data_IF_729829588148
#
_entry.id   IF_729829588148
#
_cell.length_a   1.000
_cell.length_b   1.000
_cell.length_c   1.000
_cell.angle_alpha   90.00
_cell.angle_beta   90.00
_cell.angle_gamma   90.00
#
_symmetry.space_group_name_H-M   'P 1'
#
loop_
_entity.id
_entity.type
_entity.pdbx_description
1 polymer ?
#
# COMPACT_ATOMS: atom_id res chain seq x y z
N UNK A 1 -64.29 42.13 19.28
CA UNK A 1 -62.48 42.75 19.16
C UNK A 1 -62.59 42.52 17.65
N UNK A 2 -61.82 42.97 16.92
CA UNK A 2 -61.65 43.18 15.32
C UNK A 2 -61.34 42.01 14.53
N UNK A 3 -61.98 41.04 13.72
CA UNK A 3 -61.94 40.53 12.71
C UNK A 3 -60.99 41.18 11.74
N UNK A 4 -59.71 39.79 11.24
CA UNK A 4 -59.26 40.30 10.35
C UNK A 4 -59.61 39.04 8.73
N UNK A 5 -59.68 39.48 7.73
CA UNK A 5 -60.13 38.78 6.73
C UNK A 5 -58.54 38.15 6.41
N UNK A 6 -58.98 36.89 5.40
CA UNK A 6 -57.67 36.10 4.62
C UNK A 6 -57.01 36.71 3.34
N UNK A 7 -55.64 36.79 3.58
CA UNK A 7 -54.98 37.27 2.15
C UNK A 7 -54.38 35.84 1.11
N UNK A 8 -53.82 35.36 -0.15
CA UNK A 8 -54.25 33.97 -0.07
C UNK A 8 -53.07 32.87 -0.67
N UNK A 9 -52.89 31.91 -0.55
CA UNK A 9 -51.75 31.11 -1.32
C UNK A 9 -51.71 30.99 -2.30
N UNK A 10 -49.97 30.88 -3.09
CA UNK A 10 -50.02 30.73 -4.03
C UNK A 10 -49.38 29.45 -4.22
N UNK A 11 -50.00 28.70 -4.78
CA UNK A 11 -48.96 27.08 -5.41
C UNK A 11 -48.06 26.31 -5.42
N UNK A 12 -48.01 25.64 -4.58
CA UNK A 12 -47.05 24.59 -4.38
C UNK A 12 -46.48 23.95 -5.57
N UNK A 13 -44.91 23.92 -5.81
CA UNK A 13 -43.99 23.79 -6.53
C UNK A 13 -43.76 21.73 -6.38
N UNK A 14 -42.94 21.57 -7.27
CA UNK A 14 -42.87 19.88 -7.35
C UNK A 14 -41.44 19.88 -6.43
N UNK A 15 -41.33 18.69 -6.00
CA UNK A 15 -40.56 18.12 -5.02
C UNK A 15 -39.00 18.37 -5.43
N UNK A 16 -38.09 18.69 -4.91
CA UNK A 16 -37.03 18.86 -5.31
C UNK A 16 -36.33 17.28 -5.40
N UNK A 17 -35.75 16.96 -6.46
CA UNK A 17 -35.18 15.85 -6.35
C UNK A 17 -33.79 16.21 -5.91
N UNK A 18 -33.18 15.22 -4.82
CA UNK A 18 -31.58 14.99 -4.51
C UNK A 18 -31.13 14.56 -5.67
N UNK A 19 -29.38 15.29 -5.61
CA UNK A 19 -28.37 14.83 -6.92
C UNK A 19 -28.59 15.78 -8.00
N UNK A 20 -27.92 16.83 -8.42
CA UNK A 20 -27.50 16.98 -9.12
C UNK A 20 -25.64 17.52 -9.07
N UNK A 21 -24.73 17.28 -9.31
CA UNK A 21 -23.12 17.23 -9.36
C UNK A 21 -22.59 19.03 -9.40
N UNK A 22 -22.67 19.79 -8.49
CA UNK A 22 -22.39 21.08 -8.47
C UNK A 22 -20.54 20.87 -8.88
N UNK A 23 -20.01 21.24 -10.12
CA UNK A 23 -18.43 21.90 -10.19
C UNK A 23 -18.31 23.02 -8.91
N UNK A 24 -16.75 23.16 -9.56
CA UNK A 24 -16.20 24.21 -8.91
C UNK A 24 -15.87 24.09 -6.99
N UNK A 25 -14.70 23.84 -6.98
CA UNK A 25 -14.12 23.68 -5.11
C UNK A 25 -13.88 24.87 -5.42
N UNK A 26 -14.50 25.85 -4.41
CA UNK A 26 -14.39 26.86 -3.60
C UNK A 26 -13.63 26.69 -2.26
N UNK A 27 -12.06 26.97 -2.23
CA UNK A 27 -11.75 26.94 -1.31
C UNK A 27 -12.59 28.15 0.00
N UNK A 28 -12.91 27.55 1.21
CA UNK A 28 -13.33 28.23 2.56
C UNK A 28 -11.60 28.58 3.14
N UNK A 29 -11.84 30.14 3.28
CA UNK A 29 -10.52 31.02 4.16
C UNK A 29 -10.51 30.53 5.36
N UNK A 30 -9.61 29.83 5.82
CA UNK A 30 -9.21 29.51 7.26
C UNK A 30 -9.02 30.34 8.35
N UNK A 31 -8.84 30.44 9.46
CA UNK A 31 -8.75 31.25 10.33
C UNK A 31 -6.85 30.85 10.02
N UNK A 32 -6.20 32.39 10.09
CA UNK A 32 -4.79 32.79 10.43
C UNK A 32 -4.63 32.45 11.72
N UNK A 33 -3.84 31.46 11.94
CA UNK A 33 -3.01 30.87 13.24
C UNK A 33 -1.78 30.05 13.50
N UNK A 34 -1.51 29.51 12.02
CA UNK A 34 -0.41 29.01 11.99
C UNK A 34 0.98 29.35 11.04
N UNK A 35 1.74 29.34 11.42
CA UNK A 35 3.62 29.99 10.51
C UNK A 35 3.15 29.31 9.29
N UNK A 36 3.24 29.82 8.23
CA UNK A 36 3.07 28.71 6.66
C UNK A 36 4.32 27.97 6.48
N UNK A 37 4.62 26.27 6.64
CA UNK A 37 5.57 26.06 6.41
C UNK A 37 5.97 25.94 5.30
N UNK A 38 7.62 26.32 4.40
CA UNK A 38 8.15 26.55 3.54
C UNK A 38 7.22 25.31 2.72
N UNK A 39 6.48 25.99 1.78
CA UNK A 39 6.11 25.11 0.47
C UNK A 39 7.47 24.77 -0.29
N UNK A 40 8.24 23.53 -0.18
CA UNK A 40 9.18 22.86 -0.71
C UNK A 40 9.43 21.82 -1.73
N UNK A 41 7.94 21.34 -1.31
CA UNK A 41 7.80 20.39 -2.32
C UNK A 41 6.43 21.16 -3.20
N UNK A 42 7.16 21.37 -4.38
CA UNK A 42 6.32 21.97 -5.93
C UNK A 42 4.98 20.81 -5.97
N UNK A 43 3.81 21.10 -6.76
CA UNK A 43 2.29 20.13 -6.83
C UNK A 43 2.65 18.76 -7.64
N UNK A 44 1.72 17.88 -7.80
CA UNK A 44 2.11 16.67 -8.27
C UNK A 44 2.59 16.65 -9.57
N UNK A 45 3.89 15.81 -9.48
CA UNK A 45 4.64 15.95 -10.85
C UNK A 45 3.60 14.90 -12.07
N UNK A 46 3.05 15.51 -12.88
CA UNK A 46 2.13 15.31 -13.88
C UNK A 46 2.62 13.77 -14.43
N UNK A 47 2.09 12.89 -14.20
CA UNK A 47 2.07 11.46 -14.90
C UNK A 47 2.81 12.06 -16.33
N UNK A 48 4.16 11.06 -16.28
CA UNK A 48 4.50 11.02 -17.61
C UNK A 48 3.85 10.32 -18.71
N UNK A 49 2.76 10.64 -19.39
CA UNK A 49 1.64 9.57 -20.25
C UNK A 49 2.80 9.43 -21.14
N UNK A 50 3.56 9.29 -21.54
CA UNK A 50 3.95 8.80 -22.93
C UNK A 50 5.80 7.98 -22.73
N UNK A 51 6.23 8.51 -20.87
CA UNK A 51 7.53 7.48 -21.24
C UNK A 51 7.04 5.97 -20.61
N UNK A 52 8.29 5.26 -21.31
CA UNK A 52 8.07 3.73 -20.93
C UNK A 52 7.89 3.00 -19.57
N UNK A 53 7.10 1.91 -19.29
CA UNK A 53 7.30 1.41 -18.24
C UNK A 53 8.72 0.93 -17.91
N UNK A 54 9.42 1.46 -16.65
CA UNK A 54 10.63 0.82 -16.22
C UNK A 54 10.65 0.65 -14.79
N UNK A 55 12.22 0.48 -14.43
CA UNK A 55 12.70 0.39 -13.09
C UNK A 55 13.07 1.92 -12.53
N UNK A 56 13.06 2.73 -13.63
CA UNK A 56 13.88 4.59 -13.06
C UNK A 56 12.59 4.97 -13.04
N UNK A 57 13.24 6.01 -11.79
CA UNK A 57 12.87 6.40 -10.98
C UNK A 57 11.41 7.73 -11.72
N UNK A 58 11.93 8.03 -12.89
CA UNK A 58 10.93 9.56 -13.73
C UNK A 58 10.17 8.91 -15.05
N UNK A 59 10.43 7.21 -15.00
CA UNK A 59 9.17 6.48 -15.91
C UNK A 59 8.13 6.33 -15.29
N UNK A 60 7.14 5.39 -15.69
CA UNK A 60 6.74 4.71 -15.44
C UNK A 60 6.69 3.35 -14.53
N UNK A 61 6.14 2.94 -13.44
CA UNK A 61 6.62 1.95 -12.58
C UNK A 61 6.42 0.51 -13.53
N UNK A 62 6.90 0.02 -13.84
CA UNK A 62 6.62 -1.62 -14.08
C UNK A 62 5.92 -2.40 -13.07
N UNK A 63 5.47 -3.23 -14.09
CA UNK A 63 5.22 -4.94 -13.13
C UNK A 63 6.15 -5.17 -13.05
N UNK A 64 6.42 -6.13 -12.03
CA UNK A 64 7.40 -7.45 -11.44
C UNK A 64 7.28 -8.60 -12.86
N UNK A 65 8.44 -9.06 -13.44
CA UNK A 65 8.27 -9.70 -14.69
C UNK A 65 7.54 -11.03 -14.14
N UNK A 66 7.43 -11.25 -13.03
CA UNK A 66 6.92 -12.87 -12.59
C UNK A 66 5.39 -12.69 -12.11
N UNK A 67 5.15 -11.13 -11.96
CA UNK A 67 4.04 -11.47 -11.53
C UNK A 67 2.56 -12.29 -11.79
N UNK A 68 2.62 -11.42 -13.38
CA UNK A 68 1.35 -12.09 -14.52
C UNK A 68 1.49 -13.09 -14.97
N UNK A 69 2.70 -13.98 -15.12
CA UNK A 69 2.67 -15.36 -15.00
C UNK A 69 2.56 -16.08 -14.00
N UNK A 70 2.56 -16.43 -12.47
CA UNK A 70 2.33 -16.62 -11.14
C UNK A 70 1.06 -16.30 -10.97
N UNK A 71 0.58 -15.26 -11.31
CA UNK A 71 -0.72 -14.56 -11.71
C UNK A 71 -2.25 -15.50 -11.91
N UNK A 72 -1.22 -15.55 -12.92
CA UNK A 72 -2.10 -16.73 -14.06
C UNK A 72 -2.64 -18.43 -13.93
N UNK A 73 -1.23 -18.35 -12.90
CA UNK A 73 -1.19 -19.86 -12.65
C UNK A 73 -1.87 -20.17 -11.27
N UNK A 74 -1.76 -19.39 -10.61
CA UNK A 74 -2.71 -19.53 -9.36
C UNK A 74 -4.25 -18.89 -9.69
N UNK A 75 -4.13 -18.26 -10.56
CA UNK A 75 -5.81 -17.75 -11.08
C UNK A 75 -6.66 -19.46 -11.05
N UNK A 76 -5.76 -20.07 -12.53
CA UNK A 76 -6.29 -21.40 -13.19
C UNK A 76 -6.08 -22.31 -11.99
N UNK A 77 -5.31 -23.00 -11.31
CA UNK A 77 -5.47 -23.73 -10.19
C UNK A 77 -6.50 -23.19 -9.68
N UNK A 78 -6.59 -22.06 -8.99
CA UNK A 78 -8.19 -21.35 -8.06
C UNK A 78 -9.23 -21.89 -8.58
N UNK A 79 -9.89 -21.54 -9.84
CA UNK A 79 -10.54 -21.79 -10.77
C UNK A 79 -10.81 -23.02 -10.88
N UNK A 80 -10.11 -23.95 -11.37
CA UNK A 80 -9.95 -25.27 -11.30
C UNK A 80 -11.15 -25.99 -9.75
N UNK A 81 -10.47 -25.49 -8.95
CA UNK A 81 -10.49 -26.09 -7.08
C UNK A 81 -12.12 -24.91 -7.01
N UNK A 82 -12.44 -24.19 -7.61
CA UNK A 82 -13.66 -23.87 -7.00
C UNK A 82 -14.75 -24.49 -8.20
N UNK A 83 -15.22 -24.50 -9.18
CA UNK A 83 -15.46 -25.68 -9.89
C UNK A 83 -15.69 -27.28 -9.38
N UNK A 84 -14.30 -27.76 -9.36
CA UNK A 84 -14.51 -29.08 -8.71
C UNK A 84 -15.32 -29.25 -7.06
N UNK A 85 -15.03 -28.15 -6.62
CA UNK A 85 -15.82 -27.61 -5.12
C UNK A 85 -17.24 -27.27 -5.24
N UNK A 86 -17.63 -26.60 -6.53
CA UNK A 86 -19.19 -26.71 -6.60
C UNK A 86 -19.79 -28.13 -6.73
N UNK A 87 -18.70 -28.60 -7.91
CA UNK A 87 -19.87 -29.63 -8.45
C UNK A 87 -20.19 -30.54 -7.20
N UNK A 88 -19.10 -30.69 -6.69
CA UNK A 88 -19.13 -31.61 -5.12
C UNK A 88 -19.68 -31.37 -4.25
N UNK A 89 -20.20 -29.86 -3.82
CA UNK A 89 -21.31 -29.19 -3.26
C UNK A 89 -23.01 -29.61 -3.52
N UNK A 90 -23.04 -29.66 -5.04
CA UNK A 90 -24.22 -29.75 -5.73
C UNK A 90 -24.43 -31.31 -5.57
N UNK A 91 -23.40 -32.09 -5.86
CA UNK A 91 -23.59 -33.74 -5.77
C UNK A 91 -23.93 -34.44 -4.10
N UNK A 92 -23.45 -33.73 -3.09
CA UNK A 92 -23.31 -33.47 -1.59
C UNK A 92 -24.93 -33.22 -1.47
N UNK A 93 -25.73 -31.97 -1.77
CA UNK A 93 -26.73 -31.66 -1.29
C UNK A 93 -28.01 -32.25 -1.89
N UNK A 94 -27.95 -32.65 -3.22
CA UNK A 94 -28.64 -33.49 -3.99
C UNK A 94 -28.93 -35.14 -3.49
N UNK A 95 -27.42 -36.01 -3.20
CA UNK A 95 -27.48 -37.17 -2.25
C UNK A 95 -28.06 -37.07 -0.86
N UNK A 96 -28.48 -35.56 -0.12
CA UNK A 96 -28.59 -36.16 1.16
C UNK A 96 -27.00 -36.25 2.28
N UNK A 97 -25.97 -36.04 1.60
CA UNK A 97 -24.74 -36.30 2.65
C UNK A 97 -24.13 -34.70 3.14
N UNK A 98 -23.39 -34.90 4.41
CA UNK A 98 -23.14 -34.28 5.17
C UNK A 98 -21.89 -33.30 4.38
N UNK A 99 -21.87 -31.84 4.47
CA UNK A 99 -21.16 -31.13 3.77
C UNK A 99 -19.74 -30.64 4.57
N UNK A 100 -19.11 -30.92 4.04
CA UNK A 100 -17.52 -30.89 4.92
C UNK A 100 -17.17 -29.07 4.89
N UNK A 101 -16.78 -28.90 6.22
CA UNK A 101 -16.20 -27.50 6.34
C UNK A 101 -15.15 -27.20 5.39
N UNK A 102 -14.34 -27.39 4.79
CA UNK A 102 -13.41 -26.85 3.51
C UNK A 102 -14.25 -26.94 2.32
N UNK A 103 -15.40 -27.70 1.78
CA UNK A 103 -16.13 -27.34 0.64
C UNK A 103 -17.13 -26.10 1.13
N UNK A 104 -17.98 -25.94 2.45
CA UNK A 104 -18.26 -24.89 2.18
C UNK A 104 -17.41 -23.51 2.89
N UNK A 105 -15.83 -23.58 2.81
CA UNK A 105 -15.03 -23.03 3.10
C UNK A 105 -15.20 -22.06 1.63
N UNK A 106 -14.66 -23.26 0.10
CA UNK A 106 -14.58 -22.72 -1.12
C UNK A 106 -15.63 -22.43 -1.74
N UNK A 107 -17.01 -22.85 -1.58
CA UNK A 107 -18.17 -22.52 -2.30
C UNK A 107 -18.21 -21.71 -1.71
N UNK A 108 -18.29 -20.95 -0.77
CA UNK A 108 -18.76 -19.24 0.28
C UNK A 108 -18.23 -18.61 0.35
N UNK A 109 -16.34 -18.79 -0.43
CA UNK A 109 -15.40 -18.28 -0.83
C UNK A 109 -15.22 -16.33 -1.06
N UNK A 110 -16.27 -16.48 -2.36
CA UNK A 110 -16.93 -15.25 -2.90
C UNK A 110 -17.16 -14.26 -1.81
N UNK A 111 -18.41 -14.66 -0.90
CA UNK A 111 -18.86 -14.06 -0.11
C UNK A 111 -18.41 -13.26 1.27
N UNK A 112 -17.42 -14.92 1.34
CA UNK A 112 -16.42 -14.45 2.66
C UNK A 112 -15.60 -13.63 2.65
N UNK A 113 -14.76 -13.52 1.44
CA UNK A 113 -14.02 -11.95 0.84
C UNK A 113 -14.57 -11.08 0.51
N UNK A 114 -15.43 -11.11 0.30
CA UNK A 114 -16.31 -9.61 -0.15
C UNK A 114 -17.06 -9.20 1.80
N UNK A 115 -17.54 -10.11 2.60
CA UNK A 115 -17.86 -9.24 3.65
C UNK A 115 -16.45 -8.87 4.47
N UNK A 116 -15.60 -9.82 4.67
CA UNK A 116 -14.25 -9.39 5.27
C UNK A 116 -13.51 -8.50 4.74
N UNK A 117 -13.77 -7.92 3.71
CA UNK A 117 -13.09 -6.70 2.56
C UNK A 117 -14.21 -5.65 3.31
N UNK A 118 -15.63 -5.92 3.45
CA UNK A 118 -16.11 -4.93 3.76
C UNK A 118 -16.40 -4.69 5.05
N UNK A 119 -16.56 -5.51 6.03
CA UNK A 119 -16.18 -5.18 7.09
C UNK A 119 -14.68 -4.34 7.43
N UNK A 120 -13.13 -4.80 6.78
CA UNK A 120 -12.31 -4.26 7.04
C UNK A 120 -12.50 -2.49 6.46
N UNK A 121 -13.05 -2.51 5.81
CA UNK A 121 -13.26 -1.06 5.27
C UNK A 121 -14.20 -0.19 6.34
N UNK A 122 -14.95 -0.63 6.67
CA UNK A 122 -16.29 -0.25 7.75
C UNK A 122 -15.01 0.18 9.25
N UNK A 123 -14.68 -0.47 9.49
CA UNK A 123 -13.39 -0.84 10.64
C UNK A 123 -12.59 0.61 10.65
N UNK A 124 -11.83 0.88 9.59
CA UNK A 124 -10.95 1.92 8.83
C UNK A 124 -11.49 3.24 9.41
N UNK A 125 -12.67 3.51 8.40
CA UNK A 125 -13.70 4.45 8.54
C UNK A 125 -14.30 5.03 10.10
N UNK A 126 -14.80 4.20 10.55
CA UNK A 126 -15.17 4.07 12.13
C UNK A 126 -14.37 4.58 13.26
N UNK A 127 -13.18 4.01 13.33
CA UNK A 127 -11.73 3.89 13.91
C UNK A 127 -10.71 5.11 13.74
N UNK A 128 -10.64 5.21 12.44
CA UNK A 128 -9.30 5.59 12.14
C UNK A 128 -9.30 6.84 11.77
N UNK A 129 -8.17 7.43 11.49
CA UNK A 129 -8.39 9.38 11.25
C UNK A 129 -8.47 9.41 9.81
N UNK A 130 -9.16 10.11 9.25
CA UNK A 130 -9.75 9.97 7.67
C UNK A 130 -8.22 11.50 7.79
N UNK A 131 -7.13 11.45 6.66
CA UNK A 131 -6.91 12.27 6.17
C UNK A 131 -7.17 12.99 5.26
N UNK A 132 -7.24 14.63 5.42
CA UNK A 132 -7.23 15.43 4.77
C UNK A 132 -6.97 17.09 4.69
N UNK A 133 -7.45 17.62 3.82
CA UNK A 133 -6.90 19.23 3.92
C UNK A 133 -6.63 19.96 5.02
N UNK A 134 -7.34 19.22 6.46
CA UNK A 134 -7.53 19.50 7.81
C UNK A 134 -6.72 18.99 8.85
N UNK A 135 -6.92 17.66 8.65
CA UNK A 135 -6.44 16.54 9.27
C UNK A 135 -5.13 15.65 8.34
N UNK A 136 -4.11 15.82 9.09
CA UNK A 136 -3.19 14.95 8.49
C UNK A 136 -2.82 15.45 7.03
N UNK A 137 -2.84 17.08 6.86
CA UNK A 137 -2.42 17.63 5.38
C UNK A 137 -1.22 17.04 4.63
N UNK A 138 -0.34 16.95 5.63
CA UNK A 138 1.24 16.51 4.15
C UNK A 138 0.65 15.36 3.91
N UNK A 139 0.09 14.45 4.79
CA UNK A 139 -0.10 12.83 4.32
C UNK A 139 -1.13 12.49 3.40
N UNK A 140 -2.07 13.70 3.59
CA UNK A 140 -3.62 13.51 2.27
C UNK A 140 -2.78 13.81 1.22
N UNK A 141 -2.14 15.13 1.10
CA UNK A 141 -0.99 15.88 -0.16
C UNK A 141 -0.43 14.40 -0.90
N UNK A 142 0.61 13.70 0.22
CA UNK A 142 1.14 12.71 -0.64
C UNK A 142 0.54 11.48 -1.01
N UNK A 143 -0.73 11.28 -0.59
CA UNK A 143 -1.48 10.05 -1.07
C UNK A 143 -2.02 10.97 -2.42
N UNK A 144 -2.55 11.97 -2.77
CA UNK A 144 -2.85 12.44 -4.11
C UNK A 144 -2.33 12.53 -5.03
N UNK A 145 -0.33 13.08 -4.11
CA UNK A 145 0.66 13.01 -5.29
C UNK A 145 0.39 11.92 -5.99
N UNK A 146 0.64 10.59 -5.21
CA UNK A 146 0.77 9.86 -5.60
C UNK A 146 -0.17 8.84 -6.89
N UNK A 147 -1.38 9.71 -6.16
CA UNK A 147 -2.37 8.68 -7.33
C UNK A 147 -2.38 9.13 -8.43
N UNK A 148 -1.86 10.99 -8.38
CA UNK A 148 -1.67 11.70 -10.03
C UNK A 148 -0.60 11.01 -10.84
N UNK A 149 0.57 11.04 -9.63
CA UNK A 149 1.97 10.27 -10.61
C UNK A 149 1.78 8.90 -11.00
N UNK A 150 0.70 7.92 -10.90
CA UNK A 150 0.18 6.54 -11.51
C UNK A 150 -1.29 6.87 -12.27
N UNK A 151 -1.55 7.54 -12.56
CA UNK A 151 -2.57 8.49 -13.13
C UNK A 151 -3.85 7.75 -13.11
N UNK A 152 -4.15 7.58 -11.89
CA UNK A 152 -5.43 7.35 -11.35
C UNK A 152 -6.57 8.30 -11.22
N UNK A 153 -7.67 7.86 -11.65
CA UNK A 153 -8.90 9.21 -11.72
C UNK A 153 -9.74 9.86 -10.45
N UNK A 154 -9.38 8.42 -9.57
CA UNK A 154 -10.06 8.89 -8.08
C UNK A 154 -8.68 8.67 -7.26
N UNK A 155 -8.47 9.58 -6.07
CA UNK A 155 -7.62 9.93 -5.34
C UNK A 155 -7.90 8.66 -4.24
N UNK A 156 -7.51 7.66 -3.55
CA UNK A 156 -7.65 6.54 -2.48
C UNK A 156 -8.32 7.49 -0.91
N UNK A 157 -9.21 7.04 -0.57
CA UNK A 157 -9.11 7.51 1.21
C UNK A 157 -8.37 6.91 1.79
N UNK A 158 -7.55 7.78 2.67
CA UNK A 158 -6.76 7.36 4.02
C UNK A 158 -7.15 7.68 5.06
N UNK A 159 -6.30 6.86 5.88
CA UNK A 159 -6.94 6.85 7.25
C UNK A 159 -5.43 6.87 7.90
N UNK A 160 -5.26 7.43 9.08
CA UNK A 160 -4.27 7.19 10.27
C UNK A 160 -5.32 6.37 11.21
N UNK A 161 -4.39 5.19 11.50
CA UNK A 161 -4.68 4.07 12.80
C UNK A 161 -3.79 3.72 13.56
N UNK A 162 -4.17 3.54 14.81
CA UNK A 162 -3.45 3.30 16.34
C UNK A 162 -2.57 2.09 15.85
N UNK A 163 -0.93 2.41 15.75
CA UNK A 163 -0.01 1.40 15.59
C UNK A 163 0.41 0.43 17.05
N UNK A 164 0.35 1.10 17.59
CA UNK A 164 1.13 0.35 19.16
C UNK A 164 2.60 -0.02 19.03
N UNK A 165 3.10 0.66 18.65
CA UNK A 165 4.38 0.27 18.23
C UNK A 165 5.05 -0.68 16.90
N UNK A 166 3.86 -0.86 16.28
CA UNK A 166 4.04 -1.65 15.00
C UNK A 166 4.08 -0.39 14.17
N UNK A 167 5.29 -0.66 13.07
CA UNK A 167 5.54 0.18 11.36
C UNK A 167 4.76 -0.67 10.67
N UNK A 168 3.48 -0.04 10.05
CA UNK A 168 2.85 -0.59 9.11
C UNK A 168 2.03 0.32 7.93
N UNK A 169 2.11 -0.05 7.42
CA UNK A 169 0.71 0.67 6.15
C UNK A 169 0.08 -0.40 5.42
N UNK A 170 -1.15 -0.18 5.02
CA UNK A 170 -1.62 -0.85 4.00
C UNK A 170 -2.41 -0.44 2.85
N UNK A 171 -2.38 -1.34 1.72
CA UNK A 171 -4.00 -1.00 0.94
C UNK A 171 -4.60 -1.97 0.45
N UNK A 172 -5.94 -1.07 0.93
CA UNK A 172 -6.92 -2.23 0.49
C UNK A 172 -8.64 -1.51 -0.28
N UNK A 173 -9.78 -2.59 -0.19
CA UNK A 173 -10.41 -1.77 -1.33
C UNK A 173 -11.74 -2.72 -1.28
N UNK A 174 -12.76 -1.94 -1.22
CA UNK A 174 -14.35 -2.72 -1.20
C UNK A 174 -14.95 -1.98 -2.20
N UNK A 175 -15.93 -2.87 -3.09
CA UNK A 175 -16.75 -2.27 -4.38
C UNK A 175 -15.49 -1.76 -4.98
N UNK A 176 -15.97 -0.31 -4.91
CA UNK A 176 -15.73 0.33 -6.35
C UNK A 176 -14.37 1.45 -5.34
N UNK A 177 -14.40 1.52 -4.04
CA UNK A 177 -13.84 2.57 -3.34
C UNK A 177 -12.35 1.66 -2.96
N UNK A 178 -11.86 2.66 -2.40
CA UNK A 178 -9.98 2.23 -2.86
C UNK A 178 -9.52 3.29 -1.15
N UNK A 179 -8.48 2.52 -0.17
CA UNK A 179 -8.10 3.39 0.60
C UNK A 179 -6.55 2.62 0.98
N UNK A 180 -6.37 3.62 1.35
CA UNK A 180 -4.26 3.19 2.65
C UNK A 180 -4.44 3.16 3.74
N UNK A 181 -4.40 2.84 4.73
CA UNK A 181 -4.21 2.98 6.02
C UNK A 181 -2.38 2.94 6.26
N UNK A 182 -2.54 3.69 7.25
CA UNK A 182 -1.14 4.28 7.96
C UNK A 182 -0.94 4.48 9.27
N UNK A 183 -0.20 3.50 10.27
CA UNK A 183 -0.01 3.14 11.58
C UNK A 183 0.35 4.94 11.60
N UNK A 184 0.08 5.28 12.85
CA UNK A 184 0.56 6.55 13.85
C UNK A 184 2.22 6.67 13.80
N UNK A 185 2.79 4.90 13.85
CA UNK A 185 4.05 4.95 14.23
C UNK A 185 5.01 5.21 13.00
N UNK A 186 4.26 5.48 11.99
CA UNK A 186 5.09 6.23 10.99
C UNK A 186 4.96 7.92 11.00
N UNK A 187 4.41 8.37 12.10
CA UNK A 187 4.58 9.65 12.35
C UNK A 187 5.45 9.75 13.31
N UNK A 188 5.75 11.10 13.59
CA UNK A 188 5.98 11.80 14.95
C UNK A 188 5.54 12.78 15.62
N UNK A 189 5.69 12.99 16.71
CA UNK A 189 4.76 13.91 17.72
C UNK A 189 4.58 15.20 16.85
N UNK A 190 3.36 15.79 17.15
CA UNK A 190 2.47 16.93 16.10
C UNK A 190 1.60 16.23 14.59
N UNK A 191 2.23 15.61 14.45
CA UNK A 191 1.29 14.18 12.64
C UNK A 191 2.43 14.64 11.95
N UNK A 192 3.58 15.26 11.90
CA UNK A 192 4.45 15.50 10.75
C UNK A 192 5.28 14.36 10.56
N UNK A 193 5.62 13.79 9.36
CA UNK A 193 6.56 12.73 9.10
C UNK A 193 8.04 12.93 9.83
N UNK A 194 8.42 12.36 10.13
CA UNK A 194 10.27 12.21 10.71
C UNK A 194 10.82 11.94 9.50
N UNK A 195 10.58 11.33 8.47
CA UNK A 195 11.40 11.41 7.58
C UNK A 195 10.28 11.24 6.25
N UNK A 196 9.96 12.62 5.87
CA UNK A 196 9.32 12.88 4.83
C UNK A 196 9.22 12.00 3.14
N UNK A 197 10.52 11.72 3.45
CA UNK A 197 11.01 11.22 2.07
C UNK A 197 10.09 9.51 1.91
N UNK A 198 10.81 9.16 3.60
CA UNK A 198 10.77 7.55 3.56
C UNK A 198 9.16 7.47 3.65
N UNK A 199 8.15 8.87 4.19
CA UNK A 199 7.25 8.19 4.58
C UNK A 199 6.11 8.42 2.75
N UNK A 200 6.70 8.94 2.49
CA UNK A 200 5.96 9.44 0.94
C UNK A 200 6.14 8.18 0.21
N UNK A 201 8.09 7.50 0.08
CA UNK A 201 8.22 6.37 -0.60
C UNK A 201 7.28 5.21 -0.15
N UNK A 202 6.70 4.86 1.38
CA UNK A 202 5.58 3.67 1.53
C UNK A 202 4.24 4.40 1.05
N UNK A 203 3.87 5.32 0.94
CA UNK A 203 2.54 6.17 0.77
C UNK A 203 2.39 5.72 -1.19
N UNK A 204 3.38 5.74 -1.46
CA UNK A 204 3.71 5.84 -3.08
C UNK A 204 3.67 3.67 -3.04
N UNK A 205 4.05 3.55 -2.35
CA UNK A 205 4.21 1.68 -2.25
C UNK A 205 2.91 1.18 -2.31
N UNK A 206 2.02 1.79 -1.51
CA UNK A 206 0.74 1.54 -0.85
C UNK A 206 -0.13 2.02 -1.99
N UNK A 207 -0.47 2.74 -2.44
CA UNK A 207 -1.16 3.58 -3.66
C UNK A 207 -0.58 2.79 -4.96
N UNK A 208 0.74 2.37 -5.04
CA UNK A 208 1.10 1.45 -5.76
C UNK A 208 0.57 0.36 -6.21
N UNK A 209 -0.27 -0.77 -4.62
CA UNK A 209 -0.71 -1.78 -4.54
C UNK A 209 -2.24 -1.46 -5.35
N UNK A 210 -2.71 -0.69 -5.11
CA UNK A 210 -4.11 0.32 -5.88
C UNK A 210 -4.01 0.08 -7.42
N UNK A 211 -2.99 1.10 -8.02
CA UNK A 211 -2.59 1.06 -9.33
C UNK A 211 -2.44 0.06 -9.92
N UNK A 212 -2.13 -0.88 -9.41
CA UNK A 212 -1.04 -2.35 -9.88
C UNK A 212 -2.34 -3.46 -10.18
N UNK A 213 -3.64 -2.92 -9.06
CA UNK A 213 -4.79 -3.45 -9.32
C UNK A 213 -4.73 -4.82 -8.17
N UNK A 214 -3.56 -5.09 -7.06
CA UNK A 214 -3.55 -5.95 -6.30
C UNK A 214 -4.60 -6.03 -5.32
N UNK A 215 -5.25 -4.64 -5.06
CA UNK A 215 -6.56 -4.54 -4.26
C UNK A 215 -7.39 -4.94 -4.60
N UNK A 216 -7.52 -5.55 -5.80
CA UNK A 216 -9.22 -5.91 -6.81
C UNK A 216 -9.45 -6.94 -5.77
N UNK A 217 -10.95 -6.73 -5.76
CA UNK A 217 -12.02 -7.86 -5.48
C UNK A 217 -11.32 -9.10 -6.64
N UNK A 218 -11.37 -9.42 -7.44
CA UNK A 218 -11.56 -10.19 -8.72
C UNK A 218 -10.36 -10.80 -8.54
N UNK A 219 -9.37 -10.10 -8.20
CA UNK A 219 -7.81 -10.50 -8.15
C UNK A 219 -7.58 -11.41 -6.63
N UNK A 220 -8.07 -11.05 -5.62
CA UNK A 220 -8.03 -11.71 -4.55
C UNK A 220 -8.72 -13.08 -4.53
N UNK A 221 -10.44 -13.01 -5.35
CA UNK A 221 -10.75 -14.04 -5.24
C UNK A 221 -10.08 -15.17 -6.37
N UNK A 222 -9.38 -14.47 -7.62
CA UNK A 222 -8.32 -15.34 -8.12
C UNK A 222 -7.45 -15.93 -7.75
N UNK A 223 -6.79 -15.03 -6.37
CA UNK A 223 -5.70 -15.57 -5.32
C UNK A 223 -6.18 -16.15 -3.85
N UNK A 224 -7.32 -16.96 -3.75
CA UNK A 224 -7.67 -17.58 -2.94
C UNK A 224 -7.22 -18.95 -2.61
N UNK A 225 -6.54 -19.29 -2.96
CA UNK A 225 -5.66 -20.53 -2.54
C UNK A 225 -4.16 -20.32 -2.20
N UNK A 226 -3.60 -18.70 -2.58
CA UNK A 226 -2.19 -18.22 -2.24
C UNK A 226 -2.34 -18.55 -0.80
N UNK A 227 -2.65 -18.24 0.31
CA UNK A 227 -2.01 -18.53 1.63
C UNK A 227 -1.30 -19.68 1.69
N UNK A 228 -2.72 -20.90 0.53
CA UNK A 228 -2.12 -22.79 0.69
C UNK A 228 -1.07 -22.62 0.19
N UNK A 229 -0.22 -22.23 -0.69
CA UNK A 229 0.77 -22.31 -1.31
C UNK A 229 1.93 -22.01 -0.66
N UNK A 230 2.81 -22.61 -0.39
CA UNK A 230 3.62 -21.53 0.92
C UNK A 230 4.83 -21.26 -0.27
N UNK A 231 5.34 -22.02 -1.40
CA UNK A 231 6.56 -21.24 -2.40
C UNK A 231 5.54 -20.95 -3.54
N UNK A 232 4.82 -20.80 -3.98
CA UNK A 232 4.15 -20.63 -5.69
C UNK A 232 3.71 -19.06 -5.40
N UNK A 233 2.44 -19.15 -3.93
CA UNK A 233 1.82 -17.90 -3.07
C UNK A 233 2.52 -17.00 -2.86
N UNK A 234 3.56 -17.09 -1.94
CA UNK A 234 4.49 -16.64 -1.59
C UNK A 234 5.44 -15.64 -2.79
N UNK A 235 5.68 -16.73 -3.53
CA UNK A 235 6.68 -16.12 -4.90
C UNK A 235 5.75 -15.05 -5.70
N UNK A 236 3.92 -15.30 -5.92
CA UNK A 236 3.51 -14.27 -6.15
C UNK A 236 3.41 -13.03 -5.50
N UNK A 237 2.84 -13.59 -4.24
CA UNK A 237 2.84 -11.96 -3.30
C UNK A 237 4.62 -11.10 -3.32
N UNK A 238 5.56 -12.03 -3.13
CA UNK A 238 7.04 -11.09 -3.41
C UNK A 238 7.03 -10.37 -4.51
N UNK A 239 6.20 -11.34 -5.87
CA UNK A 239 6.48 -10.41 -6.91
C UNK A 239 5.73 -8.82 -7.18
N UNK A 240 4.22 -9.02 -6.39
CA UNK A 240 3.67 -7.71 -6.33
C UNK A 240 4.16 -6.48 -5.31
N UNK A 241 5.34 -7.07 -4.24
CA UNK A 241 5.58 -6.26 -3.21
C UNK A 241 6.65 -5.48 -3.93
N UNK A 242 7.47 -6.45 -5.25
CA UNK A 242 8.45 -5.20 -5.98
C UNK A 242 7.93 -4.21 -6.85
N UNK A 243 7.03 -5.08 -7.46
CA UNK A 243 5.79 -4.18 -8.29
C UNK A 243 5.72 -2.80 -7.27
N UNK A 244 4.83 -2.96 -6.18
CA UNK A 244 4.85 -1.98 -4.97
C UNK A 244 5.89 -0.96 -4.86
N UNK A 245 7.04 -2.21 -5.02
CA UNK A 245 8.38 -1.04 -4.49
C UNK A 245 8.98 -0.22 -6.11
N UNK A 246 8.62 -1.08 -7.07
CA UNK A 246 8.56 -0.23 -8.30
C UNK A 246 7.68 1.54 -8.31
N UNK A 247 6.66 1.14 -7.70
CA UNK A 247 5.71 2.54 -7.39
C UNK A 247 6.26 3.36 -6.18
N UNK A 248 6.42 2.52 -5.77
CA UNK A 248 7.01 3.69 -4.10
C UNK A 248 8.80 4.24 -4.62
N UNK A 249 9.20 3.94 -5.56
CA UNK A 249 10.60 4.19 -5.94
C UNK A 249 10.29 5.31 -7.02
N UNK A 250 9.09 4.83 -8.26
CA UNK A 250 8.84 5.93 -8.89
C UNK A 250 8.52 7.02 -8.18
N UNK A 251 7.88 7.16 -7.23
CA UNK A 251 7.13 8.27 -6.83
C UNK A 251 7.97 8.79 -5.64
N UNK A 252 8.81 8.46 -5.41
CA UNK A 252 10.09 8.93 -3.80
C UNK A 252 11.18 8.24 -4.08
N UNK A 253 12.16 7.76 -5.53
CA UNK A 253 13.24 7.31 -4.85
C UNK A 253 14.37 7.54 -3.76
N UNK A 254 14.41 8.77 -3.46
CA UNK A 254 15.22 9.22 -2.06
C UNK A 254 14.72 8.80 -0.94
N UNK A 255 13.78 8.48 -0.76
CA UNK A 255 12.65 7.98 0.62
C UNK A 255 12.75 6.35 0.85
N UNK A 256 13.37 6.05 -0.26
CA UNK A 256 13.80 4.11 -0.04
C UNK A 256 14.79 3.46 0.50
N UNK A 257 15.74 4.50 1.05
CA UNK A 257 16.82 4.28 2.09
C UNK A 257 16.31 4.51 3.60
N UNK A 258 15.39 5.38 3.29
CA UNK A 258 15.06 5.62 5.66
C UNK A 258 13.99 4.37 5.45
N UNK A 259 13.07 4.44 4.61
CA UNK A 259 12.04 3.51 4.12
C UNK A 259 12.54 2.30 4.60
N UNK A 260 13.43 1.72 4.22
CA UNK A 260 14.32 0.29 4.01
C UNK A 260 14.41 0.20 5.27
N UNK A 261 15.55 1.45 6.46
CA UNK A 261 16.06 1.76 7.24
C UNK A 261 14.92 1.37 8.84
N UNK A 262 13.80 2.13 8.15
CA UNK A 262 12.41 1.99 9.43
C UNK A 262 12.20 0.53 9.36
N UNK A 263 12.04 -0.01 8.60
CA UNK A 263 11.41 -1.37 8.16
C UNK A 263 12.26 -2.87 8.50
N UNK A 264 13.69 -2.35 8.79
CA UNK A 264 14.79 -3.14 9.56
C UNK A 264 15.22 -2.90 10.38
N UNK A 265 14.78 -1.67 11.27
CA UNK A 265 15.36 -1.54 12.73
C UNK A 265 13.69 -0.61 13.84
N UNK A 266 12.94 -0.42 12.84
CA UNK A 266 11.91 0.68 13.27
C UNK A 266 12.51 2.25 13.22
N UNK A 267 11.38 2.35 13.51
CA UNK A 267 11.69 4.44 13.73
C UNK A 267 12.56 5.13 14.37
N UNK A 268 13.05 4.53 15.26
CA UNK A 268 14.49 4.79 16.16
C UNK A 268 15.74 4.58 16.16
N UNK A 269 15.93 3.34 15.01
CA UNK A 269 17.20 2.91 14.82
C UNK A 269 17.69 3.25 13.33
N UNK A 270 16.17 3.87 12.44
CA UNK A 270 16.13 3.87 10.87
C UNK A 270 17.29 4.43 10.23
N UNK A 271 18.08 5.51 11.25
CA UNK A 271 19.49 5.94 10.48
C UNK A 271 20.71 5.52 10.85
N UNK A 272 20.54 4.17 11.69
CA UNK A 272 21.79 4.00 12.01
C UNK A 272 22.19 3.06 11.06
N UNK A 273 20.98 2.43 10.03
CA UNK A 273 20.65 1.52 9.45
C UNK A 273 21.76 1.09 7.80
N UNK A 274 23.23 1.07 7.65
CA UNK A 274 23.52 1.10 6.17
C UNK A 274 22.90 0.19 5.23
N UNK A 275 22.02 1.50 4.83
CA UNK A 275 21.16 0.84 3.29
C UNK A 275 22.11 -0.22 2.23
N UNK A 276 22.74 0.13 1.67
CA UNK A 276 24.37 -0.21 0.86
C UNK A 276 24.99 -1.23 1.19
N UNK A 277 25.22 -1.28 2.78
CA UNK A 277 25.94 -2.54 3.76
C UNK A 277 24.97 -3.68 3.51
N UNK A 278 23.54 -3.28 4.14
CA UNK A 278 22.43 -4.18 3.87
C UNK A 278 21.94 -5.25 2.74
N UNK A 279 22.45 -4.18 1.60
CA UNK A 279 22.22 -4.39 0.01
C UNK A 279 23.33 -5.64 -0.11
N UNK A 280 24.23 -5.19 -0.06
CA UNK A 280 25.50 -6.32 0.19
C UNK A 280 25.38 -7.60 0.48
N UNK A 281 25.29 -7.75 1.52
CA UNK A 281 24.39 -8.56 2.50
C UNK A 281 24.03 -9.58 1.36
N UNK A 282 23.00 -9.35 0.53
CA UNK A 282 21.87 -10.34 -0.32
C UNK A 282 22.32 -10.90 -1.37
N UNK A 283 23.97 -10.55 -1.55
CA UNK A 283 25.28 -11.49 -2.51
C UNK A 283 25.46 -12.74 -1.54
N UNK A 284 26.40 -12.02 -0.03
CA UNK A 284 27.11 -12.77 0.41
C UNK A 284 26.24 -13.61 1.57
N UNK A 285 25.53 -13.71 1.83
CA UNK A 285 24.59 -14.76 2.62
C UNK A 285 24.30 -15.95 1.58
N UNK A 286 24.84 -16.79 1.85
CA UNK A 286 24.70 -18.29 1.44
C UNK A 286 23.83 -19.21 2.00
N UNK A 287 23.47 -20.21 1.55
CA UNK A 287 22.87 -21.76 2.74
C UNK A 287 21.41 -22.23 2.09
N UNK A 288 21.55 -23.55 2.61
CA UNK A 288 19.42 -23.61 2.11
C UNK A 288 18.91 -23.16 2.78
N UNK A 289 19.35 -22.73 4.51
CA UNK A 289 17.76 -21.66 5.63
C UNK A 289 17.93 -20.38 4.82
N UNK A 290 18.85 -19.55 4.27
CA UNK A 290 18.51 -18.19 4.09
C UNK A 290 17.76 -18.29 2.67
N UNK A 291 17.91 -19.61 1.70
CA UNK A 291 16.72 -19.66 0.49
C UNK A 291 15.78 -20.35 0.49
N UNK A 292 15.16 -20.86 1.93
CA UNK A 292 13.65 -21.35 2.60
C UNK A 292 13.42 -20.51 3.16
N UNK A 293 14.03 -19.54 4.26
CA UNK A 293 13.23 -17.93 4.62
C UNK A 293 12.96 -17.18 3.66
N UNK A 294 13.66 -17.37 2.51
CA UNK A 294 13.38 -16.54 1.23
C UNK A 294 11.54 -16.91 0.48
N UNK A 295 11.64 -18.39 0.70
CA UNK A 295 10.89 -18.93 -0.07
C UNK A 295 9.62 -18.85 0.76
N UNK A 296 9.38 -19.29 2.02
CA UNK A 296 8.56 -19.00 2.76
C UNK A 296 7.69 -17.26 3.33
N UNK A 297 8.68 -16.35 2.89
CA UNK A 297 8.65 -14.85 3.03
C UNK A 297 7.44 -14.45 2.02
N UNK A 298 6.18 -14.32 2.73
CA UNK A 298 5.47 -13.08 2.24
C UNK A 298 5.96 -11.88 1.70
N UNK A 299 6.94 -11.56 1.95
CA UNK A 299 7.78 -9.42 1.65
C UNK A 299 9.16 -10.44 1.06
N UNK A 300 9.62 -9.52 0.17
CA UNK A 300 11.14 -9.58 -0.03
C UNK A 300 11.79 -9.43 1.13
N UNK A 301 12.81 -10.65 1.44
CA UNK A 301 13.48 -10.47 2.63
C UNK A 301 14.59 -9.25 2.54
N UNK A 302 14.50 -8.88 3.50
CA UNK A 302 15.62 -7.13 3.44
C UNK A 302 16.70 -7.09 2.50
N UNK A 303 17.38 -7.29 2.68
CA UNK A 303 18.77 -7.45 2.08
C UNK A 303 18.37 -7.40 0.38
N UNK A 304 17.84 -9.03 0.03
CA UNK A 304 17.05 -9.03 -1.39
C UNK A 304 16.20 -7.43 -2.05
N UNK A 305 15.56 -6.89 -1.34
CA UNK A 305 14.82 -6.11 -1.34
C UNK A 305 15.33 -4.43 -1.34
N UNK A 306 16.38 -4.51 -1.02
CA UNK A 306 17.49 -3.09 -0.98
C UNK A 306 18.06 -3.31 -1.98
N UNK A 307 19.00 -4.60 -2.21
CA UNK A 307 19.60 -4.58 -3.18
C UNK A 307 18.86 -4.51 -5.10
N UNK A 308 17.26 -4.80 -4.96
CA UNK A 308 16.76 -4.44 -5.72
C UNK A 308 16.08 -3.13 -5.97
N UNK A 309 16.34 -2.54 -4.76
CA UNK A 309 15.57 -0.64 -4.76
C UNK A 309 17.55 0.11 -5.01
N UNK A 310 18.35 -0.64 -4.63
CA UNK A 310 19.62 0.00 -5.20
C UNK A 310 20.40 -0.38 -6.88
N UNK A 311 19.56 -1.48 -6.88
CA UNK A 311 20.31 -1.96 -8.54
C UNK A 311 19.03 -2.07 -9.55
N UNK A 312 18.34 -0.68 -10.04
CA UNK A 312 17.72 -0.48 -10.44
C UNK A 312 17.56 -1.20 -12.16
N UNK A 313 18.89 -1.89 -12.58
CA UNK A 313 18.97 -2.39 -13.96
C UNK A 313 17.88 -3.45 -13.86
N UNK A 314 17.56 -4.47 -12.98
CA UNK A 314 16.66 -5.47 -13.56
C UNK A 314 15.53 -5.24 -12.25
N UNK A 315 14.64 -6.23 -12.44
CA UNK A 315 13.58 -6.89 -11.40
C UNK A 315 14.56 -7.49 -10.30
N UNK A 316 13.70 -7.21 -9.14
CA UNK A 316 14.83 -8.03 -8.11
C UNK A 316 14.39 -9.77 -8.46
N UNK A 317 14.83 -10.26 -7.13
CA UNK A 317 14.89 -11.87 -7.41
C UNK A 317 14.06 -12.20 -6.77
N UNK A 318 13.27 -13.41 -7.45
CA UNK A 318 12.18 -14.10 -6.20
C UNK A 318 12.59 -15.77 -5.87
N UNK A 319 13.52 -16.06 -6.77
CA UNK A 319 14.07 -17.34 -6.24
C UNK A 319 15.19 -17.78 -5.77
N UNK A 320 16.20 -16.80 -6.30
CA UNK A 320 17.49 -17.06 -6.00
C UNK A 320 18.65 -15.60 -5.76
N UNK A 321 19.19 -15.90 -5.33
CA UNK A 321 19.99 -14.53 -5.02
C UNK A 321 20.38 -13.80 -5.39
N UNK A 322 20.49 -12.68 -5.31
CA UNK A 322 21.11 -11.53 -6.39
C UNK A 322 22.61 -12.04 -5.96
N UNK A 323 23.47 -11.25 -7.54
CA UNK A 323 24.67 -11.47 -7.59
C UNK A 323 25.43 -10.03 -7.65
N UNK A 324 26.45 -9.97 -7.91
CA UNK A 324 27.05 -8.82 -7.99
C UNK A 324 27.09 -8.57 -9.70
N UNK A 325 27.38 -7.54 -10.79
CA UNK A 325 28.13 -7.33 -11.77
C UNK A 325 29.41 -7.84 -11.62
N UNK A 326 29.81 -8.42 -12.51
CA UNK A 326 31.24 -8.59 -12.60
C UNK A 326 32.29 -6.84 -13.07
N UNK A 327 33.05 -7.01 -11.93
CA UNK A 327 33.84 -5.27 -11.70
C UNK A 327 33.15 -4.31 -10.97
N UNK A 328 31.88 -4.65 -10.54
CA UNK A 328 30.80 -3.82 -9.24
C UNK A 328 31.66 -3.74 -8.18
N UNK A 329 32.22 -2.69 -7.87
CA UNK A 329 32.83 -3.35 -5.88
C UNK A 329 31.84 -2.29 -5.30
N UNK A 330 31.20 -3.33 -4.28
CA UNK A 330 30.27 -2.63 -2.76
C UNK A 330 31.35 -0.91 -2.75
N UNK A 331 30.34 0.20 -2.64
CA UNK A 331 30.79 1.50 -1.93
C UNK A 331 31.59 0.85 -0.58
N UNK A 332 32.30 1.78 -0.13
CA UNK A 332 33.23 1.84 1.09
C UNK A 332 32.09 1.73 2.11
N UNK A 333 31.37 1.38 3.56
CA UNK A 333 30.62 1.84 4.15
C UNK A 333 31.46 2.67 4.55
N UNK A 334 30.08 4.02 4.54
CA UNK A 334 30.50 5.70 4.90
C UNK A 334 30.11 5.32 6.67
N UNK A 335 30.57 5.54 7.69
CA UNK A 335 29.89 5.42 8.96
C UNK A 335 28.21 6.22 8.92
N UNK A 336 27.65 5.66 9.34
CA UNK A 336 26.20 5.83 9.63
C UNK A 336 26.25 6.54 10.75
N UNK A 337 25.24 7.72 10.68
CA UNK A 337 24.93 8.69 11.66
C UNK A 337 25.29 8.70 13.51
N UNK A 338 26.36 9.75 13.90
CA UNK A 338 25.91 9.82 15.40
C UNK A 338 24.66 9.40 16.07
N UNK A 339 24.84 8.57 17.06
CA UNK A 339 23.88 8.61 18.09
C UNK A 339 23.40 9.73 18.62
N UNK A 340 22.32 10.24 18.51
CA UNK A 340 21.93 11.38 19.32
C UNK A 340 22.46 11.66 20.61
N UNK A 341 23.17 12.30 21.15
CA UNK A 341 23.88 12.56 22.43
C UNK A 341 22.79 12.71 23.82
N UNK A 342 22.83 11.71 25.17
CA UNK A 342 22.05 11.21 25.65
C UNK A 342 21.67 12.58 26.45
N UNK A 343 20.28 13.06 26.63
CA UNK A 343 19.98 14.04 27.61
C UNK A 343 20.56 14.36 28.40
N UNK A 344 20.92 16.01 28.66
CA UNK A 344 22.06 16.02 29.81
C UNK A 344 20.84 15.22 30.93
N UNK A 345 21.95 14.70 32.16
CA UNK A 345 21.29 14.19 33.36
C UNK A 345 20.99 15.17 33.79
N UNK A 346 19.61 15.09 34.57
CA UNK A 346 19.60 16.44 35.51
C UNK A 346 20.37 16.41 36.86
N UNK A 347 20.76 17.84 36.90
CA UNK A 347 21.67 17.90 38.25
C UNK A 347 20.11 18.25 39.01
N UNK A 348 20.28 17.73 40.09
CA UNK A 348 19.43 17.21 41.30
C UNK A 348 19.14 18.59 41.95
#
# INVERSE_FOLDING_TARGET
MHPHEPTPQPHAGPPAEPFAPTGAWGVPSAPTGYPPYPNTYGGPPVPPAQQPRGLSPWGRPALHSWEIPLLVVVVVVTALVYLIALALFVDAVLSGATLNDYLLLLVFAPALVWAGRGINYATQRVNGVKMSPTQFPEGYRMVAEAAARFGMTTVPDAYVVLGNGQINAFASGHGFRRFVVVYSDLFEIGGAAREPDALAFIIGHEVGHIAAGHTSYWRQLGMFLVPFLPILGNALIRAQEYTADNHGYCHRHTGAPAAMGTLAAGKYLNTVVGFDEMADRAATEKGGFVWLVNALSSHPVLTWRMWALRDRSRHGKLFWRPSPRPGHQPPVPVPYGEVPGLPPKPVG
#
